data_IF_451755788434
#
_entry.id   IF_451755788434
#
_cell.length_a   1.000
_cell.length_b   1.000
_cell.length_c   1.000
_cell.angle_alpha   90.00
_cell.angle_beta   90.00
_cell.angle_gamma   90.00
#
_symmetry.space_group_name_H-M   'P 1'
#
loop_
_entity.id
_entity.type
_entity.pdbx_description
1 polymer ?
#
# COMPACT_ATOMS: atom_id res chain seq x y z
N UNK A 1 8.57 -13.05 36.15
CA UNK A 1 9.14 -12.93 35.19
C UNK A 1 7.91 -11.68 34.10
N UNK A 2 8.23 -10.78 33.73
CA UNK A 2 7.79 -10.07 32.38
C UNK A 2 8.14 -10.64 31.35
N UNK A 3 7.57 -11.73 30.61
CA UNK A 3 7.35 -12.20 29.72
C UNK A 3 8.07 -11.57 28.40
N UNK A 4 8.88 -11.37 27.16
CA UNK A 4 9.20 -10.50 26.13
C UNK A 4 8.16 -10.78 25.33
N UNK A 5 7.19 -9.88 25.29
CA UNK A 5 6.16 -9.45 24.35
C UNK A 5 6.01 -8.43 23.42
N UNK A 6 5.64 -8.43 22.18
CA UNK A 6 5.98 -7.39 21.42
C UNK A 6 4.27 -6.77 21.16
N UNK A 7 4.08 -6.12 21.93
CA UNK A 7 2.91 -5.69 21.89
C UNK A 7 2.33 -4.29 21.06
N UNK A 8 2.37 -3.83 20.38
CA UNK A 8 1.67 -2.20 20.13
C UNK A 8 0.70 -1.70 20.65
N UNK A 9 0.65 -1.54 21.64
CA UNK A 9 -0.34 -0.47 22.37
C UNK A 9 0.18 0.88 22.92
N UNK A 10 -0.25 1.92 22.28
CA UNK A 10 0.08 3.38 22.79
C UNK A 10 0.03 3.98 24.41
N UNK A 11 -1.11 2.98 24.61
CA UNK A 11 -1.88 3.86 26.24
C UNK A 11 -2.81 4.70 25.85
N UNK A 12 -3.73 5.16 25.26
CA UNK A 12 -4.43 6.08 24.84
C UNK A 12 -5.97 5.12 24.83
N UNK A 13 -7.20 5.50 24.97
CA UNK A 13 -8.20 4.97 24.86
C UNK A 13 -8.58 4.86 23.49
N UNK A 14 -8.36 5.47 22.57
CA UNK A 14 -8.50 4.69 21.03
C UNK A 14 -6.84 5.54 20.49
N UNK A 15 -6.06 4.93 19.54
CA UNK A 15 -5.36 4.56 18.55
C UNK A 15 -5.12 3.24 18.52
N UNK A 16 -6.47 2.76 17.70
CA UNK A 16 -6.20 0.71 17.05
C UNK A 16 -4.84 1.20 15.96
N UNK A 17 -3.83 0.43 16.30
CA UNK A 17 -3.30 -0.16 14.89
C UNK A 17 -4.97 -0.55 13.56
N UNK A 18 -5.12 0.16 13.12
CA UNK A 18 -6.46 -0.17 12.17
C UNK A 18 -6.16 -0.31 11.02
N UNK A 19 -5.74 -1.44 10.34
CA UNK A 19 -5.08 -2.30 9.34
C UNK A 19 -6.83 -2.73 8.54
N UNK A 20 -7.07 -1.99 7.59
CA UNK A 20 -8.20 -1.61 6.87
C UNK A 20 -7.67 -2.97 5.10
N UNK A 21 -8.38 -4.17 5.31
CA UNK A 21 -7.59 -4.42 3.88
C UNK A 21 -8.21 -4.53 2.71
N UNK A 22 -7.63 -4.47 1.60
CA UNK A 22 -8.22 -4.36 0.60
C UNK A 22 -9.11 -5.00 0.04
N UNK A 23 -9.50 -6.43 0.78
CA UNK A 23 -10.16 -7.43 0.44
C UNK A 23 -10.47 -8.22 2.00
N UNK A 24 -11.00 -9.49 1.32
CA UNK A 24 -10.71 -10.22 2.59
C UNK A 24 -9.18 -10.85 2.60
N UNK A 25 -8.97 -11.22 3.94
CA UNK A 25 -7.33 -11.49 4.59
C UNK A 25 -7.34 -12.66 3.61
N UNK A 26 -6.27 -12.81 3.65
CA UNK A 26 -5.27 -14.57 3.02
C UNK A 26 -4.50 -15.00 4.18
N UNK A 27 -3.88 -14.24 4.13
CA UNK A 27 -2.30 -14.80 4.94
C UNK A 27 -1.77 -13.84 5.88
N UNK A 28 -0.83 -14.13 7.02
CA UNK A 28 0.17 -13.13 7.14
C UNK A 28 1.47 -14.26 6.99
N UNK A 29 2.23 -12.93 7.04
CA UNK A 29 3.57 -13.80 6.68
C UNK A 29 4.63 -13.47 7.83
N UNK A 30 5.17 -14.09 8.49
CA UNK A 30 6.61 -13.12 9.50
C UNK A 30 7.66 -13.21 9.32
N UNK A 31 8.68 -12.74 9.55
CA UNK A 31 10.20 -13.51 9.26
C UNK A 31 10.79 -13.00 10.64
N UNK A 32 10.94 -14.23 11.48
CA UNK A 32 11.47 -14.12 12.71
C UNK A 32 12.58 -14.86 13.54
N UNK A 33 13.55 -14.37 14.32
CA UNK A 33 14.43 -15.70 14.88
C UNK A 33 14.50 -15.53 16.51
N UNK A 34 14.85 -16.56 16.77
CA UNK A 34 15.10 -16.30 18.13
C UNK A 34 16.42 -16.00 18.30
N UNK A 35 16.82 -15.38 19.93
CA UNK A 35 18.48 -15.34 20.34
C UNK A 35 18.97 -15.70 21.60
N UNK A 36 19.78 -16.03 22.27
CA UNK A 36 20.57 -16.95 22.87
C UNK A 36 20.47 -15.73 24.30
N UNK A 37 20.27 -14.34 23.86
CA UNK A 37 20.26 -13.15 24.86
C UNK A 37 19.46 -12.13 24.48
N UNK A 38 19.61 -10.97 25.16
CA UNK A 38 18.73 -9.86 24.56
C UNK A 38 19.87 -9.14 23.05
N UNK A 39 19.10 -8.66 22.27
CA UNK A 39 19.54 -8.13 20.96
C UNK A 39 20.33 -7.03 21.31
N UNK A 40 21.61 -6.96 21.05
CA UNK A 40 22.68 -6.01 20.76
C UNK A 40 23.46 -6.27 22.45
N UNK A 41 23.10 -7.00 22.84
CA UNK A 41 24.29 -7.85 24.09
C UNK A 41 25.34 -8.62 23.18
N UNK A 42 26.78 -8.08 23.98
CA UNK A 42 27.84 -8.86 23.50
C UNK A 42 27.74 -10.56 23.65
N UNK A 43 27.92 -11.15 22.28
CA UNK A 43 28.07 -12.39 22.61
C UNK A 43 26.84 -13.78 22.25
N UNK A 44 25.40 -12.52 22.16
CA UNK A 44 24.26 -13.17 21.40
C UNK A 44 23.98 -13.75 20.06
N UNK A 45 23.78 -14.19 20.24
CA UNK A 45 23.75 -15.40 18.85
C UNK A 45 22.14 -15.58 18.36
N UNK A 46 22.18 -15.85 17.19
CA UNK A 46 20.80 -16.47 16.70
C UNK A 46 20.66 -17.99 17.00
N UNK A 47 20.05 -18.43 17.67
CA UNK A 47 19.55 -20.22 17.79
C UNK A 47 18.48 -20.68 17.04
N UNK A 48 18.62 -22.42 16.58
CA UNK A 48 17.73 -22.94 16.37
C UNK A 48 15.98 -22.35 16.56
N UNK A 49 14.60 -22.10 15.97
CA UNK A 49 13.60 -21.76 16.07
C UNK A 49 13.11 -22.94 17.14
N UNK A 50 12.63 -23.09 18.36
CA UNK A 50 11.70 -23.83 19.16
C UNK A 50 10.10 -23.43 19.24
N UNK A 51 9.75 -23.78 18.85
CA UNK A 51 7.89 -23.50 18.42
C UNK A 51 7.21 -24.08 19.65
N UNK A 52 7.32 -25.05 21.31
CA UNK A 52 7.35 -25.05 21.57
C UNK A 52 6.83 -23.57 22.53
N UNK A 53 5.35 -23.78 22.91
CA UNK A 53 4.85 -22.75 23.43
C UNK A 53 4.49 -21.45 22.97
N UNK A 54 4.83 -21.46 21.53
CA UNK A 54 4.61 -20.21 20.68
C UNK A 54 3.04 -19.73 20.35
N UNK A 55 2.85 -18.64 20.37
CA UNK A 55 2.23 -17.91 20.27
C UNK A 55 1.80 -17.13 19.33
N UNK A 56 0.56 -16.79 18.39
CA UNK A 56 0.44 -15.63 17.61
C UNK A 56 -1.37 -15.40 17.49
N UNK A 57 -1.60 -14.39 18.10
CA UNK A 57 -3.14 -14.03 17.91
C UNK A 57 -3.31 -12.75 17.26
N UNK A 58 -4.24 -12.42 16.66
CA UNK A 58 -5.15 -11.28 15.56
C UNK A 58 -6.36 -10.96 16.33
N UNK A 59 -6.43 -9.64 16.32
CA UNK A 59 -7.84 -8.48 17.69
C UNK A 59 -7.77 -9.48 18.70
N UNK A 60 -7.21 -9.87 19.07
CA UNK A 60 -7.36 -10.38 20.18
C UNK A 60 -8.55 -9.65 21.41
N UNK A 61 -8.40 -9.21 21.08
CA UNK A 61 -9.36 -7.94 22.31
C UNK A 61 -11.08 -8.20 21.65
N UNK A 62 -11.42 -8.28 20.36
CA UNK A 62 -12.74 -8.47 19.69
C UNK A 62 -13.07 -9.88 19.77
N UNK A 63 -12.02 -10.65 20.13
CA UNK A 63 -12.63 -12.23 19.50
C UNK A 63 -11.31 -13.20 19.36
N UNK A 64 -10.35 -13.11 19.83
CA UNK A 64 -9.13 -13.51 19.85
C UNK A 64 -9.16 -14.87 18.52
N UNK A 65 -8.84 -14.84 18.00
CA UNK A 65 -8.19 -15.89 17.09
C UNK A 65 -6.95 -16.31 17.49
N UNK A 66 -6.19 -17.57 18.16
CA UNK A 66 -5.59 -18.09 17.96
C UNK A 66 -5.19 -18.50 16.55
N UNK A 67 -4.10 -18.23 16.06
CA UNK A 67 -3.37 -18.76 15.00
C UNK A 67 -2.96 -20.18 14.75
N UNK A 68 -2.99 -21.28 13.86
CA UNK A 68 -1.76 -22.06 13.88
C UNK A 68 -1.08 -21.88 12.51
N UNK A 69 0.20 -21.86 12.55
CA UNK A 69 1.22 -21.44 11.36
C UNK A 69 0.70 -22.68 10.61
N UNK A 70 0.48 -22.18 9.21
CA UNK A 70 0.14 -23.09 7.98
C UNK A 70 1.62 -23.79 6.90
N UNK A 71 2.59 -22.92 7.33
CA UNK A 71 4.21 -22.88 6.89
C UNK A 71 4.88 -22.49 7.75
N UNK A 72 6.32 -22.92 7.77
CA UNK A 72 7.67 -22.04 8.04
C UNK A 72 9.08 -23.20 7.39
N UNK A 73 9.42 -21.42 6.46
CA UNK A 73 10.76 -21.75 5.94
C UNK A 73 11.75 -21.48 6.47
N UNK A 74 12.57 -22.29 6.86
CA UNK A 74 13.82 -21.95 7.71
C UNK A 74 14.60 -20.90 6.35
N UNK A 75 15.41 -20.06 6.89
CA UNK A 75 16.25 -19.13 6.22
C UNK A 75 17.79 -19.50 6.91
N UNK A 76 18.86 -18.61 6.25
CA UNK A 76 20.06 -18.49 6.78
C UNK A 76 20.49 -17.69 8.62
N UNK A 77 20.81 -18.27 9.16
CA UNK A 77 21.34 -17.10 10.46
C UNK A 77 19.91 -17.52 11.19
N UNK A 78 19.01 -18.56 11.37
CA UNK A 78 17.76 -19.66 12.22
C UNK A 78 17.11 -18.39 11.99
N UNK A 79 16.66 -17.29 11.21
CA UNK A 79 15.45 -16.92 10.88
C UNK A 79 14.78 -17.51 10.21
N UNK A 80 13.29 -17.58 10.43
CA UNK A 80 12.47 -18.39 9.89
C UNK A 80 11.39 -17.55 9.52
N UNK A 81 10.55 -17.66 8.27
CA UNK A 81 9.38 -16.98 7.29
C UNK A 81 7.95 -18.03 7.95
N UNK A 82 7.23 -17.59 8.50
CA UNK A 82 6.27 -18.00 9.47
C UNK A 82 5.17 -17.74 8.37
N UNK A 83 4.11 -18.82 7.97
CA UNK A 83 3.31 -18.11 7.46
C UNK A 83 2.16 -18.82 8.32
N UNK A 84 0.70 -18.00 8.49
CA UNK A 84 -0.64 -18.62 9.24
C UNK A 84 -1.45 -17.85 8.57
N UNK A 85 -2.47 -18.70 8.05
CA UNK A 85 -3.79 -18.49 7.15
C UNK A 85 -4.68 -17.52 8.16
N UNK A 86 -5.25 -16.43 7.89
CA UNK A 86 -6.05 -15.38 8.46
C UNK A 86 -7.24 -15.17 7.44
N UNK A 87 -7.68 -16.12 6.34
CA UNK A 87 -8.88 -16.29 5.76
C UNK A 87 -10.01 -16.10 6.35
N UNK A 88 -10.37 -16.73 7.65
CA UNK A 88 -11.45 -16.59 8.41
C UNK A 88 -11.99 -14.90 8.89
N UNK A 89 -10.64 -14.55 8.67
CA UNK A 89 -11.67 -12.90 9.29
C UNK A 89 -12.08 -12.11 8.66
N UNK A 90 -12.00 -12.53 6.88
CA UNK A 90 -12.82 -12.17 5.91
C UNK A 90 -12.09 -10.51 5.85
N UNK A 91 -12.76 -9.19 5.75
CA UNK A 91 -12.94 -8.26 5.14
C UNK A 91 -12.67 -7.05 6.58
N UNK A 92 -12.34 -8.04 7.58
CA UNK A 92 -12.24 -6.90 9.09
C UNK A 92 -11.90 -6.69 8.98
N UNK A 93 -11.15 -5.26 10.17
CA UNK A 93 -10.00 -4.04 10.39
C UNK A 93 -9.31 -5.09 11.31
N UNK A 94 -7.89 -5.67 11.06
CA UNK A 94 -6.95 -5.27 12.21
C UNK A 94 -7.00 -5.12 13.11
N UNK A 95 -7.24 -4.57 14.51
CA UNK A 95 -7.29 -3.94 15.25
C UNK A 95 -5.82 -3.79 16.28
N UNK A 96 -5.39 -5.12 16.07
CA UNK A 96 -4.33 -5.86 16.77
C UNK A 96 -3.42 -6.90 16.53
N UNK A 97 -2.35 -6.81 17.46
CA UNK A 97 -2.17 -8.90 17.41
C UNK A 97 -0.72 -8.71 18.43
N UNK A 98 -0.77 -9.93 18.80
CA UNK A 98 0.35 -10.61 19.91
C UNK A 98 1.03 -11.64 19.03
N UNK A 99 2.57 -11.64 19.79
CA UNK A 99 3.62 -12.30 19.20
C UNK A 99 4.15 -12.94 20.61
N UNK A 100 3.67 -14.01 20.71
CA UNK A 100 5.02 -14.48 21.90
C UNK A 100 5.70 -16.01 21.29
N UNK A 101 6.86 -15.70 20.99
CA UNK A 101 7.86 -16.42 20.58
C UNK A 101 8.76 -17.42 20.75
N UNK A 102 9.22 -17.19 22.19
CA UNK A 102 9.80 -17.76 23.34
C UNK A 102 9.39 -19.05 24.13
N UNK A 103 8.05 -18.86 24.45
CA UNK A 103 7.50 -20.31 25.00
C UNK A 103 7.79 -20.21 26.55
N UNK A 104 7.28 -19.56 27.11
CA UNK A 104 7.46 -19.08 28.70
C UNK A 104 8.99 -19.13 29.25
N UNK A 105 10.30 -19.42 28.03
CA UNK A 105 11.44 -18.77 28.35
C UNK A 105 11.89 -17.59 28.50
N UNK A 106 11.89 -16.75 29.58
CA UNK A 106 12.72 -15.48 30.45
C UNK A 106 13.98 -15.63 30.09
N UNK A 107 15.23 -16.67 29.34
CA UNK A 107 16.60 -16.24 29.27
C UNK A 107 16.68 -16.29 27.65
N UNK A 108 15.57 -16.11 26.94
CA UNK A 108 15.91 -15.99 25.45
C UNK A 108 15.38 -14.35 24.75
N UNK A 109 15.47 -14.59 23.28
CA UNK A 109 14.65 -13.17 22.64
C UNK A 109 14.61 -13.64 21.51
N UNK A 110 14.20 -12.23 20.93
CA UNK A 110 13.61 -12.91 19.34
C UNK A 110 13.86 -11.51 18.88
N UNK A 111 13.78 -11.94 17.48
CA UNK A 111 13.72 -10.32 16.16
C UNK A 111 13.04 -10.66 15.11
N UNK A 112 11.79 -9.59 14.90
CA UNK A 112 11.31 -9.65 13.76
C UNK A 112 11.69 -8.61 12.89
N UNK A 113 11.88 -9.07 11.57
CA UNK A 113 12.54 -8.74 10.71
C UNK A 113 10.88 -7.92 9.97
N UNK A 114 10.19 -8.30 9.29
CA UNK A 114 9.06 -8.04 8.64
C UNK A 114 8.07 -8.94 9.20
N UNK A 115 6.60 -8.00 9.31
CA UNK A 115 5.24 -9.01 9.64
C UNK A 115 4.76 -8.17 8.06
N UNK A 116 3.94 -9.18 7.40
CA UNK A 116 3.32 -9.07 6.21
C UNK A 116 1.72 -9.64 6.25
N UNK A 117 0.79 -8.25 6.41
CA UNK A 117 -0.67 -8.89 5.88
C UNK A 117 -0.95 -9.21 4.39
N UNK A 118 -1.55 -10.01 3.90
CA UNK A 118 -1.89 -10.29 2.41
C UNK A 118 -3.31 -10.36 2.92
N UNK A 119 -4.39 -9.76 1.67
CA UNK A 119 -5.58 -9.87 1.43
C UNK A 119 -6.07 -10.32 0.18
N UNK A 120 -7.25 -10.82 -0.54
CA UNK A 120 -7.66 -11.17 -1.64
C UNK A 120 -7.65 -9.62 -2.17
N UNK A 121 -7.53 -9.41 -3.72
CA UNK A 121 -8.21 -7.78 -4.46
C UNK A 121 -6.95 -7.08 -4.38
N UNK A 122 -6.67 -6.79 -5.39
CA UNK A 122 -6.07 -5.36 -5.24
C UNK A 122 -6.96 -4.14 -4.68
N UNK A 123 -6.18 -2.87 -4.62
CA UNK A 123 -7.22 -2.06 -4.29
C UNK A 123 -7.90 -1.36 -5.11
N UNK A 124 -7.53 -1.81 -6.72
CA UNK A 124 -8.18 -1.43 -7.66
C UNK A 124 -9.80 -2.83 -7.69
N UNK A 125 -9.86 -3.26 -7.54
CA UNK A 125 -10.81 -4.72 -7.23
C UNK A 125 -11.73 -4.30 -6.16
N UNK A 126 -10.95 -3.57 -5.07
CA UNK A 126 -11.41 -2.98 -3.87
C UNK A 126 -12.69 -1.79 -4.56
N UNK A 127 -12.25 -0.87 -5.35
CA UNK A 127 -12.69 0.20 -5.52
C UNK A 127 -13.71 0.09 -6.48
N UNK A 128 -13.17 -1.04 -7.70
CA UNK A 128 -14.21 -1.44 -8.40
C UNK A 128 -15.32 -2.11 -7.88
N UNK A 129 -15.97 -2.69 -6.63
CA UNK A 129 -16.43 -3.21 -5.99
C UNK A 129 -17.90 -1.96 -5.24
N UNK A 130 -16.95 -1.20 -5.17
CA UNK A 130 -17.71 0.11 -4.10
C UNK A 130 -18.44 0.76 -5.54
N UNK A 131 -18.51 0.73 -6.26
CA UNK A 131 -19.64 1.53 -7.77
C UNK A 131 -20.38 -0.17 -8.16
N UNK A 132 -20.29 -0.96 -6.90
CA UNK A 132 -20.56 -2.40 -7.62
C UNK A 132 -20.93 -2.48 -9.28
N UNK A 133 -19.43 -2.57 -9.68
CA UNK A 133 -18.76 -2.93 -11.44
C UNK A 133 -19.23 -4.53 -11.04
N UNK A 134 -19.13 -4.86 -12.22
CA UNK A 134 -19.06 -6.76 -12.25
C UNK A 134 -18.93 -6.88 -13.62
N UNK A 135 -18.49 -8.60 -13.84
CA UNK A 135 -17.77 -8.86 -15.11
C UNK A 135 -16.96 -8.31 -15.90
N UNK A 136 -17.57 -7.53 -17.30
CA UNK A 136 -16.93 -6.89 -18.40
C UNK A 136 -16.87 -5.36 -17.75
N UNK A 137 -18.01 -4.78 -16.44
CA UNK A 137 -17.78 -3.37 -16.47
C UNK A 137 -16.52 -3.28 -15.08
N UNK A 138 -16.38 -4.58 -14.79
CA UNK A 138 -14.84 -4.01 -13.78
C UNK A 138 -13.67 -4.34 -14.55
N UNK A 139 -13.64 -4.71 -15.41
CA UNK A 139 -12.44 -4.49 -16.25
C UNK A 139 -11.85 -2.99 -16.21
N UNK A 140 -10.47 -2.76 -16.05
CA UNK A 140 -9.24 -1.85 -15.83
C UNK A 140 -9.50 -1.11 -17.43
N UNK A 141 -9.91 -1.44 -18.34
CA UNK A 141 -9.79 -1.23 -19.50
C UNK A 141 -11.63 -0.65 -19.99
N UNK A 142 -12.56 -1.15 -18.97
CA UNK A 142 -13.68 -1.01 -19.38
C UNK A 142 -14.13 0.85 -18.96
N UNK A 143 -15.20 1.49 -19.69
CA UNK A 143 -15.84 2.65 -19.93
C UNK A 143 -17.29 2.36 -19.44
N UNK A 144 -17.91 1.86 -18.67
CA UNK A 144 -19.45 1.60 -17.92
C UNK A 144 -20.18 2.73 -18.00
N UNK A 145 -19.90 4.29 -18.27
CA UNK A 145 -20.62 5.41 -18.35
C UNK A 145 -20.41 5.82 -19.29
N UNK A 146 -19.72 5.76 -20.28
CA UNK A 146 -19.02 5.88 -21.68
C UNK A 146 -18.66 7.47 -21.70
N UNK A 147 -18.06 7.32 -20.71
CA UNK A 147 -17.09 8.84 -20.62
C UNK A 147 -15.79 8.77 -21.59
N UNK A 148 -15.59 7.89 -22.29
CA UNK A 148 -13.86 7.95 -22.98
C UNK A 148 -12.98 7.56 -22.01
N UNK A 149 -13.45 7.58 -20.44
CA UNK A 149 -12.41 7.21 -19.83
C UNK A 149 -12.57 5.99 -18.92
N UNK A 150 -11.70 5.34 -18.89
CA UNK A 150 -11.43 3.51 -18.24
C UNK A 150 -11.51 3.57 -16.74
N UNK A 151 -12.49 2.57 -16.17
CA UNK A 151 -11.81 2.46 -15.23
C UNK A 151 -10.69 2.49 -14.19
N UNK A 152 -9.43 2.54 -14.54
CA UNK A 152 -7.97 2.28 -14.52
C UNK A 152 -7.85 3.27 -14.31
N UNK A 153 -7.95 4.62 -15.22
CA UNK A 153 -7.91 6.69 -15.02
C UNK A 153 -8.68 6.57 -13.83
N UNK A 154 -10.16 6.54 -14.26
CA UNK A 154 -10.81 6.89 -13.08
C UNK A 154 -10.60 6.29 -11.89
N UNK A 155 -10.06 5.08 -11.27
CA UNK A 155 -9.11 4.39 -10.22
C UNK A 155 -7.94 5.71 -9.84
N UNK A 156 -7.18 5.66 -10.45
CA UNK A 156 -5.86 6.86 -10.51
C UNK A 156 -6.70 8.40 -10.46
N UNK A 157 -7.32 8.44 -10.99
CA UNK A 157 -7.53 10.38 -10.64
C UNK A 157 -8.34 10.46 -10.31
N UNK A 158 -9.33 9.60 -9.56
CA UNK A 158 -10.44 10.17 -8.24
C UNK A 158 -11.54 10.57 -9.15
N UNK A 159 -12.19 9.41 -11.07
CA UNK A 159 -13.48 9.29 -10.81
C UNK A 159 -14.80 8.67 -10.06
N UNK A 160 -15.62 8.58 -11.31
CA UNK A 160 -16.60 7.69 -10.95
C UNK A 160 -17.43 7.07 -11.78
N UNK A 161 -17.00 5.39 -11.84
CA UNK A 161 -16.94 4.69 -13.06
C UNK A 161 -18.90 4.25 -13.68
N UNK A 162 -19.49 5.35 -12.87
CA UNK A 162 -20.95 4.94 -12.60
C UNK A 162 -21.30 6.74 -13.33
N UNK A 163 -20.94 7.64 -13.59
CA UNK A 163 -21.45 9.37 -13.68
C UNK A 163 -20.09 9.15 -14.43
N UNK A 164 -20.81 9.33 -16.08
CA UNK A 164 -19.69 10.63 -16.60
C UNK A 164 -19.29 11.99 -16.75
N UNK A 165 -20.31 12.46 -15.86
CA UNK A 165 -19.81 13.87 -15.33
C UNK A 165 -18.57 14.07 -14.46
N UNK A 166 -17.79 12.83 -13.56
CA UNK A 166 -17.01 13.01 -12.95
C UNK A 166 -16.07 11.91 -13.09
N UNK A 167 -15.40 12.35 -14.38
CA UNK A 167 -14.02 11.79 -14.90
C UNK A 167 -12.73 12.24 -13.32
N UNK A 168 -13.12 12.26 -12.40
CA UNK A 168 -11.76 13.03 -11.62
C UNK A 168 -11.37 14.16 -11.81
N UNK A 169 -10.05 14.54 -11.14
CA UNK A 169 -9.42 15.60 -10.99
C UNK A 169 -8.14 15.83 -11.65
N UNK A 170 -8.23 16.66 -12.96
CA UNK A 170 -6.69 17.44 -13.52
C UNK A 170 -7.33 19.00 -14.22
N UNK A 171 -6.66 20.13 -13.90
CA UNK A 171 -6.39 21.26 -14.40
C UNK A 171 -4.86 21.76 -14.51
N UNK A 172 -4.93 22.97 -15.43
CA UNK A 172 -3.55 23.17 -16.08
C UNK A 172 -3.68 24.48 -16.23
N UNK A 173 -2.81 25.20 -16.07
CA UNK A 173 -2.66 26.57 -16.83
C UNK A 173 -1.19 27.20 -17.05
N UNK A 174 -1.02 28.41 -17.63
CA UNK A 174 0.38 29.13 -17.99
C UNK A 174 0.60 29.74 -16.29
N UNK A 175 2.09 29.23 -15.82
CA UNK A 175 2.54 30.46 -14.51
C UNK A 175 3.93 31.20 -14.93
N UNK A 176 3.96 32.32 -14.44
CA UNK A 176 5.15 32.76 -14.66
C UNK A 176 6.00 32.84 -12.84
N UNK A 177 6.90 32.09 -12.84
CA UNK A 177 7.84 31.94 -11.64
C UNK A 177 9.41 32.31 -12.00
N UNK A 178 9.98 33.33 -11.32
CA UNK A 178 11.35 33.83 -11.01
C UNK A 178 11.74 34.23 -12.52
N UNK A 179 10.79 34.60 -13.23
CA UNK A 179 11.01 35.04 -14.86
C UNK A 179 10.88 33.87 -16.13
N UNK A 180 10.54 32.84 -15.73
CA UNK A 180 10.32 31.39 -16.21
C UNK A 180 8.90 31.20 -16.79
N UNK A 181 8.44 30.97 -17.74
CA UNK A 181 6.73 30.18 -17.90
C UNK A 181 7.05 28.91 -18.24
N UNK A 182 5.62 28.64 -16.90
CA UNK A 182 5.65 27.56 -17.07
C UNK A 182 4.39 26.46 -17.35
N UNK A 183 3.74 25.22 -18.04
CA UNK A 183 2.81 25.22 -18.11
C UNK A 183 2.54 24.12 -16.46
N UNK A 184 1.88 24.44 -15.92
CA UNK A 184 1.52 23.97 -14.49
C UNK A 184 0.10 23.06 -14.58
N UNK A 185 0.62 22.15 -14.54
CA UNK A 185 -0.35 20.64 -14.20
C UNK A 185 -0.76 20.08 -13.18
N UNK A 186 -1.71 19.64 -12.68
CA UNK A 186 -2.52 19.83 -11.37
C UNK A 186 -3.22 18.53 -11.72
N UNK A 187 -3.29 17.16 -10.98
CA UNK A 187 -3.78 16.29 -11.38
C UNK A 187 -4.04 15.59 -9.65
N UNK A 188 -5.23 14.69 -9.49
CA UNK A 188 -5.68 13.53 -7.96
C UNK A 188 -4.47 12.86 -8.51
N UNK A 189 -3.64 12.49 -7.90
CA UNK A 189 -2.89 10.91 -7.25
C UNK A 189 -3.33 10.44 -5.72
N UNK A 190 -3.84 8.77 -6.19
CA UNK A 190 -3.85 8.11 -5.47
C UNK A 190 -2.42 8.12 -4.52
N UNK A 191 -2.72 8.31 -2.87
CA UNK A 191 -1.46 8.21 -2.09
C UNK A 191 -2.46 7.14 -0.86
N UNK A 192 -0.92 6.24 -0.31
CA UNK A 192 -1.15 5.14 0.50
C UNK A 192 -0.30 3.83 0.10
N UNK A 193 -0.31 3.21 1.15
CA UNK A 193 0.74 2.02 1.22
C UNK A 193 0.28 1.28 -0.04
N UNK A 194 1.17 0.51 -1.55
CA UNK A 194 0.38 -0.03 -2.22
C UNK A 194 -0.54 0.14 -3.22
N UNK A 195 -0.94 1.26 -3.51
CA UNK A 195 -2.49 1.38 -4.53
C UNK A 195 -2.69 0.32 -5.68
N UNK A 196 -1.38 -0.28 -6.37
CA UNK A 196 -1.35 -1.07 -7.24
C UNK A 196 -1.09 -0.28 -8.37
N UNK A 197 -0.74 0.76 -8.91
CA UNK A 197 -1.00 2.00 -9.90
C UNK A 197 0.53 2.97 -10.00
N UNK A 198 1.27 3.04 -10.68
CA UNK A 198 2.07 4.33 -10.97
C UNK A 198 1.87 5.11 -11.71
N UNK A 199 2.22 6.25 -11.46
CA UNK A 199 2.35 7.76 -12.47
C UNK A 199 3.11 8.08 -13.13
N UNK A 200 3.21 8.66 -14.19
CA UNK A 200 4.06 8.77 -15.04
C UNK A 200 3.36 10.35 -15.72
N UNK A 201 4.13 11.73 -15.72
CA UNK A 201 4.59 12.61 -16.67
C UNK A 201 5.05 11.78 -17.72
N UNK A 202 4.40 12.20 -18.93
CA UNK A 202 5.12 11.53 -20.66
C UNK A 202 4.85 13.33 -21.22
N UNK A 203 6.12 13.19 -22.04
CA UNK A 203 5.95 14.73 -22.47
C UNK A 203 6.22 14.25 -24.03
N UNK A 204 6.12 15.20 -25.22
CA UNK A 204 6.24 15.16 -26.74
C UNK A 204 6.45 16.15 -27.29
N UNK A 205 6.94 16.58 -28.57
CA UNK A 205 7.24 17.77 -29.18
C UNK A 205 5.93 18.13 -30.07
N UNK A 206 5.47 16.53 -30.88
CA UNK A 206 4.70 16.46 -31.49
C UNK A 206 3.37 15.49 -31.17
N UNK A 207 1.82 15.60 -31.58
CA UNK A 207 1.29 15.03 -31.90
C UNK A 207 1.27 13.66 -32.77
N UNK A 208 1.49 13.83 -33.81
CA UNK A 208 1.46 13.32 -35.23
C UNK A 208 2.64 12.50 -35.55
N UNK A 209 3.77 12.72 -35.20
CA UNK A 209 5.18 12.28 -35.62
C UNK A 209 6.22 11.71 -34.38
N UNK A 210 5.73 12.49 -33.48
CA UNK A 210 6.83 11.85 -32.01
C UNK A 210 6.29 11.10 -31.03
N UNK A 211 7.49 10.92 -30.38
CA UNK A 211 7.37 9.52 -29.13
C UNK A 211 7.15 9.92 -27.84
N UNK A 212 6.41 9.68 -27.21
CA UNK A 212 6.37 9.97 -25.66
C UNK A 212 6.97 9.82 -25.18
N UNK A 213 7.61 10.56 -24.14
CA UNK A 213 8.89 10.64 -23.46
C UNK A 213 8.52 10.49 -21.81
N UNK A 214 8.63 9.14 -21.25
CA UNK A 214 8.26 9.32 -19.55
C UNK A 214 9.51 9.99 -18.76
N UNK A 215 9.27 10.94 -17.95
CA UNK A 215 10.01 11.83 -16.91
C UNK A 215 9.68 11.12 -15.57
N UNK A 216 8.97 10.40 -15.54
CA UNK A 216 8.20 10.36 -14.28
C UNK A 216 7.69 11.37 -13.16
N UNK A 217 8.06 11.68 -12.39
CA UNK A 217 8.16 12.60 -11.36
C UNK A 217 8.78 13.89 -11.38
N UNK A 218 9.76 13.98 -12.11
CA UNK A 218 10.94 15.10 -12.39
C UNK A 218 10.26 16.52 -12.74
N UNK A 219 8.98 16.78 -12.60
CA UNK A 219 8.15 17.76 -12.98
C UNK A 219 7.74 18.17 -12.13
N UNK A 220 7.12 17.01 -10.66
CA UNK A 220 6.47 17.34 -9.13
C UNK A 220 7.46 18.53 -8.95
N UNK A 221 6.40 19.67 -8.59
CA UNK A 221 7.05 20.39 -7.05
C UNK A 221 6.40 20.81 -5.75
N UNK A 222 5.35 20.22 -5.72
CA UNK A 222 4.71 19.91 -4.48
C UNK A 222 3.50 19.00 -4.69
N UNK A 223 2.79 18.55 -3.31
CA UNK A 223 1.51 17.54 -3.21
C UNK A 223 1.33 18.81 -2.11
N UNK A 224 -0.04 18.10 -2.48
CA UNK A 224 -0.99 18.71 -1.11
C UNK A 224 -2.39 17.09 -0.50
N UNK A 225 -2.86 17.33 0.64
CA UNK A 225 -3.55 15.97 0.51
C UNK A 225 -5.20 16.75 0.38
N UNK A 226 -5.84 16.13 -0.52
CA UNK A 226 -7.11 16.17 -0.95
C UNK A 226 -8.73 15.96 -0.45
N UNK A 227 -8.05 14.25 -0.29
CA UNK A 227 -8.86 13.46 0.63
C UNK A 227 -8.23 12.44 1.11
N UNK A 228 -8.60 11.18 1.95
CA UNK A 228 -8.30 10.16 2.68
C UNK A 228 -7.39 9.21 1.43
N UNK A 229 -7.97 9.34 0.25
CA UNK A 229 -7.35 8.37 -0.71
C UNK A 229 -6.49 9.10 -1.30
N UNK A 230 -6.79 10.51 -1.99
CA UNK A 230 -5.83 11.23 -2.82
C UNK A 230 -5.27 12.61 -2.76
N UNK A 231 -4.82 12.83 -2.89
CA UNK A 231 -3.76 13.99 -2.90
C UNK A 231 -3.92 14.53 -4.23
N UNK A 232 -3.51 15.81 -4.33
CA UNK A 232 -3.13 16.55 -5.27
C UNK A 232 -1.97 17.02 -5.92
N UNK A 233 -1.26 16.42 -6.79
CA UNK A 233 0.10 16.71 -7.34
C UNK A 233 0.17 17.96 -8.32
N UNK A 234 1.04 18.62 -7.74
CA UNK A 234 1.54 20.02 -8.47
C UNK A 234 3.01 19.72 -9.61
N UNK A 235 2.71 20.17 -10.67
CA UNK A 235 4.03 19.29 -11.94
C UNK A 235 4.09 20.63 -12.86
N UNK A 236 5.08 21.27 -13.30
CA UNK A 236 5.79 22.27 -13.92
C UNK A 236 6.96 21.94 -14.78
N UNK A 237 6.40 22.11 -16.18
CA UNK A 237 7.13 22.04 -17.19
C UNK A 237 7.49 23.19 -17.79
N UNK A 238 8.84 23.34 -18.47
CA UNK A 238 9.03 24.80 -19.21
C UNK A 238 8.66 24.61 -20.51
N UNK A 239 8.21 26.11 -20.50
CA UNK A 239 7.99 26.62 -22.04
C UNK A 239 8.49 26.82 -23.18
N UNK A 240 9.70 26.44 -22.94
CA UNK A 240 10.66 27.29 -23.51
C UNK A 240 10.74 26.75 -24.91
N UNK A 241 10.52 25.75 -25.16
CA UNK A 241 10.42 25.02 -26.60
C UNK A 241 9.34 25.56 -27.56
N UNK A 242 9.39 25.93 -28.77
CA UNK A 242 8.35 26.51 -29.47
C UNK A 242 6.94 25.89 -29.06
N UNK A 243 7.16 24.28 -29.12
CA UNK A 243 5.82 23.46 -28.78
C UNK A 243 6.07 22.43 -28.01
N UNK A 244 5.27 22.41 -27.03
CA UNK A 244 5.66 21.02 -26.31
C UNK A 244 4.26 20.09 -25.60
N UNK A 245 4.02 19.16 -25.62
CA UNK A 245 2.80 18.25 -25.22
C UNK A 245 2.65 17.55 -23.72
N UNK A 246 2.04 17.24 -23.03
CA UNK A 246 1.96 16.90 -21.57
C UNK A 246 0.76 16.03 -21.67
N UNK A 247 0.73 14.58 -21.03
CA UNK A 247 -0.20 13.79 -20.56
C UNK A 247 0.32 13.28 -19.08
N UNK A 248 -0.20 13.16 -18.54
CA UNK A 248 0.11 12.37 -17.36
C UNK A 248 -1.05 10.89 -17.80
N UNK A 249 -0.40 10.08 -17.78
CA UNK A 249 -0.47 8.18 -17.67
C UNK A 249 -0.14 7.91 -16.10
N UNK A 250 -1.41 7.15 -15.83
CA UNK A 250 -1.73 5.87 -15.03
C UNK A 250 -1.52 5.01 -15.30
N UNK A 251 -0.81 3.88 -15.09
CA UNK A 251 -0.27 2.00 -15.01
C UNK A 251 -0.67 1.37 -14.05
N UNK A 252 -1.22 0.32 -14.11
CA UNK A 252 -1.61 -0.68 -13.02
C UNK A 252 -0.20 -1.83 -12.39
N UNK A 253 -0.34 -1.95 -11.63
CA UNK A 253 0.91 -3.35 -11.05
C UNK A 253 0.27 -4.77 -11.73
#
# INVERSE_FOLDING_TARGET
>A
SLDPWLFYNDGNANPALSITPPGPWTTLEMRIRQLDGNPGDPGVASMPFAAGGTLFQVNPWTGAVILTATGATPEADNWLVVTYDISALGAVNLDGFRLDPLGDNDTINFEVDYIRFNAEGSPYTTWAGLYNLSGADALDTADPDLDTYNNLYEYGFGGDPTNAADWGFSTGGAVEDGGTSYLEYMYARRHGFKQGVDYSIKLTDDLIIGSWTHIGTTAEVGSFEFNAAYEVVTNRVETVDAQKFMTVEVTGD
#
